data_IF_887327252291
#
_entry.id   IF_887327252291
#
_cell.length_a   1.000
_cell.length_b   1.000
_cell.length_c   1.000
_cell.angle_alpha   90.00
_cell.angle_beta   90.00
_cell.angle_gamma   90.00
#
_symmetry.space_group_name_H-M   'P 1'
#
loop_
_entity.id
_entity.type
_entity.pdbx_description
1 polymer ?
#
# COMPACT_ATOMS: atom_id res chain seq x y z
N UNK A 1 -27.93 8.40 -19.60
CA UNK A 1 -28.48 8.28 -17.75
C UNK A 1 -27.42 7.67 -18.17
N UNK A 2 -26.33 7.98 -16.79
CA UNK A 2 -25.00 8.01 -16.05
C UNK A 2 -25.37 7.18 -14.79
N UNK A 3 -25.46 5.86 -14.85
CA UNK A 3 -26.01 5.21 -13.60
C UNK A 3 -24.21 4.65 -13.03
N UNK A 4 -24.39 5.52 -11.47
CA UNK A 4 -23.06 5.56 -10.67
C UNK A 4 -23.25 4.24 -9.77
N UNK A 5 -22.46 3.15 -9.68
CA UNK A 5 -22.44 2.55 -9.07
C UNK A 5 -22.18 2.73 -7.89
N UNK A 6 -22.76 2.72 -6.22
CA UNK A 6 -22.27 3.09 -5.30
C UNK A 6 -21.13 2.12 -5.16
N UNK A 7 -19.98 2.80 -4.88
CA UNK A 7 -18.58 1.83 -4.55
C UNK A 7 -18.52 2.04 -3.09
N UNK A 8 -19.04 1.25 -1.75
CA UNK A 8 -19.16 1.55 -1.06
C UNK A 8 -18.73 -0.20 -0.44
N UNK A 9 -17.19 0.16 0.35
CA UNK A 9 -16.71 -1.02 0.81
C UNK A 9 -17.83 -1.58 1.86
N UNK A 10 -17.74 -2.95 1.73
CA UNK A 10 -18.74 -3.15 2.59
C UNK A 10 -18.92 -3.29 4.33
N UNK A 11 -17.98 -2.62 4.87
CA UNK A 11 -17.89 -2.23 5.96
C UNK A 11 -17.59 -0.59 5.59
N UNK A 12 -17.88 0.32 6.84
CA UNK A 12 -17.50 1.76 6.34
C UNK A 12 -16.07 1.74 7.20
N UNK A 13 -14.74 2.32 6.29
CA UNK A 13 -13.27 2.32 7.37
C UNK A 13 -13.08 2.77 8.69
N UNK A 14 -13.95 4.12 8.62
CA UNK A 14 -14.62 5.12 9.68
C UNK A 14 -14.68 4.18 10.86
N UNK A 15 -15.93 3.55 11.39
CA UNK A 15 -16.27 2.75 12.60
C UNK A 15 -15.02 2.31 12.72
N UNK A 16 -14.20 1.00 12.35
CA UNK A 16 -13.09 0.56 12.35
C UNK A 16 -11.97 1.18 12.97
N UNK A 17 -11.73 2.37 12.34
CA UNK A 17 -10.73 2.97 13.07
C UNK A 17 -11.61 3.56 14.28
N UNK A 18 -12.41 4.41 14.19
CA UNK A 18 -12.61 5.02 15.71
C UNK A 18 -13.05 3.65 16.61
N UNK A 19 -12.98 2.05 16.52
CA UNK A 19 -13.01 1.62 17.24
C UNK A 19 -11.55 1.20 17.77
N UNK A 20 -10.31 0.80 16.47
CA UNK A 20 -9.12 0.52 17.10
C UNK A 20 -8.72 1.98 18.50
N UNK A 21 -9.19 3.31 17.75
CA UNK A 21 -8.66 4.61 18.56
C UNK A 21 -9.24 4.16 19.73
N UNK A 22 -10.55 4.16 20.17
CA UNK A 22 -10.74 3.75 21.54
C UNK A 22 -9.72 3.12 21.93
N UNK A 23 -9.50 1.84 21.62
CA UNK A 23 -9.09 1.29 22.21
C UNK A 23 -7.68 1.12 22.43
N UNK A 24 -6.89 2.06 21.58
CA UNK A 24 -5.51 3.07 21.81
C UNK A 24 -5.63 3.70 22.60
N UNK A 25 -7.06 4.80 22.82
CA UNK A 25 -6.87 5.23 24.11
C UNK A 25 -7.18 5.09 25.76
N UNK A 26 -8.12 3.99 25.64
CA UNK A 26 -8.04 3.47 26.57
C UNK A 26 -6.94 2.07 27.10
N UNK A 27 -5.53 2.21 26.55
CA UNK A 27 -4.35 1.64 26.57
C UNK A 27 -4.72 0.13 26.42
N UNK A 28 -6.07 -0.51 26.04
CA UNK A 28 -6.11 -1.65 25.75
C UNK A 28 -5.09 -2.06 24.83
N UNK A 29 -4.03 -1.88 24.21
CA UNK A 29 -2.95 -2.04 22.90
C UNK A 29 -2.14 -0.94 23.60
N UNK A 30 -1.86 -1.79 24.68
CA UNK A 30 -0.72 -1.40 25.59
C UNK A 30 0.49 -2.86 24.71
N UNK A 31 1.62 -2.72 24.73
CA UNK A 31 2.85 -3.52 24.23
C UNK A 31 2.52 -4.46 25.84
N UNK A 32 2.15 -5.67 25.41
CA UNK A 32 1.85 -6.72 26.42
C UNK A 32 2.93 -7.03 27.39
N UNK A 33 4.30 -6.48 27.23
CA UNK A 33 5.73 -6.83 27.84
C UNK A 33 6.14 -5.56 28.27
N UNK A 34 5.80 -4.58 27.66
CA UNK A 34 6.54 -3.38 28.30
C UNK A 34 7.70 -3.31 26.69
N UNK A 35 7.47 -4.12 25.78
CA UNK A 35 8.77 -3.70 24.90
C UNK A 35 8.19 -2.74 23.71
N UNK A 36 9.57 -2.06 23.43
CA UNK A 36 9.93 -1.00 22.65
C UNK A 36 8.59 -1.25 21.08
N UNK A 37 8.03 -0.77 20.60
CA UNK A 37 7.24 -0.67 19.52
C UNK A 37 8.10 0.02 18.54
N UNK A 38 9.04 -0.67 17.68
CA UNK A 38 10.42 -0.74 16.63
C UNK A 38 9.76 0.40 15.38
N UNK A 39 8.49 -0.43 15.15
CA UNK A 39 7.42 0.20 14.00
C UNK A 39 7.85 -0.59 12.67
N UNK A 40 8.14 1.02 11.48
CA UNK A 40 9.28 0.75 10.52
C UNK A 40 9.66 0.02 10.70
N UNK A 41 11.65 0.49 11.23
CA UNK A 41 12.06 -0.40 11.39
C UNK A 41 12.66 -1.41 11.66
N UNK A 42 12.11 -1.85 12.88
CA UNK A 42 11.74 -3.00 13.17
C UNK A 42 11.22 -4.68 11.98
N UNK A 43 10.39 -3.39 11.13
CA UNK A 43 9.91 -4.34 9.98
C UNK A 43 10.76 -4.32 9.02
N UNK A 44 11.60 -3.24 8.59
CA UNK A 44 12.45 -3.15 7.57
C UNK A 44 13.78 -4.54 7.80
N UNK A 45 14.19 -4.20 8.83
CA UNK A 45 14.74 -5.30 9.16
C UNK A 45 14.25 -7.22 9.55
N UNK A 46 13.00 -7.04 9.63
CA UNK A 46 12.91 -8.47 9.49
C UNK A 46 12.04 -8.90 7.89
N UNK A 47 12.35 -7.83 7.34
CA UNK A 47 11.66 -7.89 5.99
C UNK A 47 12.78 -8.41 5.03
N UNK A 48 14.28 -7.84 5.36
CA UNK A 48 15.78 -7.86 5.26
C UNK A 48 15.91 -9.08 5.59
N UNK A 49 15.80 -9.54 6.39
CA UNK A 49 16.00 -10.85 7.00
C UNK A 49 15.61 -12.10 6.06
N UNK A 50 13.99 -11.66 5.61
CA UNK A 50 13.56 -12.96 5.26
C UNK A 50 13.37 -12.63 2.97
N UNK A 51 14.50 -11.56 2.55
CA UNK A 51 14.92 -11.32 1.76
C UNK A 51 13.55 -11.21 0.97
N UNK A 52 13.33 -10.01 1.06
CA UNK A 52 11.62 -9.49 0.39
C UNK A 52 12.00 -8.41 -0.06
N UNK A 53 11.52 -8.52 -1.01
CA UNK A 53 11.32 -7.32 -1.87
C UNK A 53 10.15 -6.47 -1.58
N UNK A 54 10.31 -5.16 -1.10
CA UNK A 54 9.69 -3.60 -0.58
C UNK A 54 9.52 -2.86 -1.81
N UNK A 55 8.22 -2.56 -2.45
CA UNK A 55 8.36 -2.04 -3.26
C UNK A 55 7.41 -0.26 -2.47
N UNK A 56 8.73 0.59 -1.95
CA UNK A 56 7.60 1.72 -1.25
C UNK A 56 6.73 2.43 -2.09
N UNK A 57 6.00 3.61 -1.52
CA UNK A 57 5.44 4.30 -2.25
C UNK A 57 5.89 5.00 -3.38
N UNK A 58 6.87 5.83 -3.47
CA UNK A 58 7.80 6.16 -4.24
C UNK A 58 8.25 5.43 -5.86
N UNK A 59 8.27 4.00 -5.36
CA UNK A 59 8.38 3.15 -6.36
C UNK A 59 7.41 2.57 -6.92
N UNK A 60 5.93 2.60 -6.79
CA UNK A 60 5.14 2.49 -7.12
C UNK A 60 4.15 3.93 -7.99
N UNK A 61 4.73 4.84 -7.59
CA UNK A 61 4.17 6.02 -8.41
C UNK A 61 5.50 6.00 -9.94
N UNK A 62 6.39 5.38 -9.77
CA UNK A 62 7.38 5.12 -11.05
C UNK A 62 6.73 3.87 -11.98
N UNK A 63 6.29 2.86 -11.27
CA UNK A 63 5.43 2.39 -12.15
C UNK A 63 4.03 3.12 -12.63
N UNK A 64 3.32 3.61 -11.92
CA UNK A 64 2.12 4.52 -12.58
C UNK A 64 2.86 5.44 -13.27
N UNK A 65 3.53 6.25 -13.62
CA UNK A 65 4.10 6.57 -14.37
C UNK A 65 4.96 6.30 -15.90
N UNK A 66 5.50 5.42 -15.63
CA UNK A 66 5.76 4.56 -16.68
C UNK A 66 4.31 3.63 -17.48
N UNK A 67 3.17 3.29 -17.00
CA UNK A 67 1.85 2.81 -17.36
C UNK A 67 1.51 4.23 -17.94
N UNK A 68 1.16 4.95 -17.60
CA UNK A 68 0.88 6.07 -18.18
C UNK A 68 1.44 6.78 -19.63
N UNK A 69 3.06 6.35 -19.35
CA UNK A 69 3.55 7.21 -20.94
C UNK A 69 3.65 5.90 -21.80
N UNK A 70 3.29 4.77 -21.65
CA UNK A 70 3.11 3.38 -22.61
C UNK A 70 1.36 3.29 -23.33
N UNK A 71 0.53 4.21 -22.24
CA UNK A 71 -0.84 4.40 -22.93
C UNK A 71 -1.13 5.40 -23.50
N UNK A 72 -0.22 6.60 -23.50
CA UNK A 72 0.03 7.95 -24.00
C UNK A 72 -0.59 7.73 -25.76
N UNK A 73 0.49 7.03 -26.45
CA UNK A 73 0.92 6.69 -27.58
C UNK A 73 -0.36 6.20 -27.95
N UNK A 74 -0.83 4.99 -27.67
CA UNK A 74 -2.45 4.19 -27.85
C UNK A 74 -3.56 4.52 -27.64
N UNK A 75 -3.96 6.12 -26.96
CA UNK A 75 -4.94 7.24 -26.97
C UNK A 75 -5.74 5.56 -25.58
N UNK A 76 -4.75 5.73 -24.35
CA UNK A 76 -4.99 4.76 -23.61
C UNK A 76 -4.45 5.67 -22.37
N UNK A 77 -5.65 5.31 -21.03
CA UNK A 77 -5.25 6.42 -19.72
C UNK A 77 -3.60 5.99 -19.28
N UNK A 78 -3.43 4.60 -19.26
CA UNK A 78 -2.74 3.73 -18.88
C UNK A 78 -1.94 2.28 -19.87
N UNK A 79 -1.01 2.15 -20.05
CA UNK A 79 -1.00 0.32 -20.33
C UNK A 79 -0.27 0.01 -18.88
N UNK A 80 -0.78 -1.19 -19.16
CA UNK A 80 -0.26 -2.37 -17.66
C UNK A 80 0.66 -2.46 -17.83
N UNK A 81 2.09 -2.65 -16.73
CA UNK A 81 2.82 -3.62 -16.84
C UNK A 81 2.37 -4.91 -16.46
N UNK A 82 2.80 -6.15 -17.21
CA UNK A 82 1.73 -7.13 -16.41
C UNK A 82 2.73 -8.45 -16.12
N UNK A 83 3.88 -8.30 -16.15
CA UNK A 83 5.02 -9.05 -15.59
C UNK A 83 6.06 -8.52 -14.85
N UNK A 84 6.00 -9.64 -13.12
CA UNK A 84 6.37 -9.29 -12.18
C UNK A 84 7.61 -8.47 -12.14
N UNK A 85 8.88 -9.43 -13.40
CA UNK A 85 10.10 -8.48 -13.64
C UNK A 85 9.88 -7.22 -14.02
N UNK A 86 9.10 -6.85 -15.25
CA UNK A 86 9.32 -4.94 -15.62
C UNK A 86 8.37 -4.61 -13.87
N UNK A 87 7.57 -4.83 -13.30
CA UNK A 87 7.08 -3.95 -12.17
C UNK A 87 8.25 -3.70 -11.03
N UNK A 88 9.24 -5.01 -11.56
CA UNK A 88 10.15 -4.62 -9.92
C UNK A 88 11.46 -3.83 -10.72
N UNK A 89 11.50 -4.18 -12.22
CA UNK A 89 12.78 -2.90 -12.80
C UNK A 89 12.06 -1.69 -12.33
N UNK A 90 11.13 -1.16 -12.95
CA UNK A 90 10.52 0.34 -12.88
C UNK A 90 10.28 0.33 -11.63
N UNK A 91 10.19 -0.21 -11.03
CA UNK A 91 9.90 0.18 -9.14
C UNK A 91 11.28 0.61 -8.84
N UNK A 92 12.79 0.26 -8.93
CA UNK A 92 13.69 0.35 -8.34
C UNK A 92 14.58 0.74 -9.50
N UNK A 93 14.61 0.97 -10.37
CA UNK A 93 15.46 2.02 -11.44
C UNK A 93 15.52 3.44 -10.85
#
# INVERSE_FOLDING_TARGET
MTTTFPVTPRFPPKEIVASISKDVVRGVVTSRSGLSKPGRQGLLELLDNRNVKIVPFGGWEKIDNEEKMKGSPKNKPREKLTSWQDLLEVATA
#
